data_IF_094942947715
#
_entry.id   IF_094942947715
#
_cell.length_a   1.000
_cell.length_b   1.000
_cell.length_c   1.000
_cell.angle_alpha   90.00
_cell.angle_beta   90.00
_cell.angle_gamma   90.00
#
_symmetry.space_group_name_H-M   'P 1'
#
loop_
_entity.id
_entity.type
_entity.pdbx_description
1 polymer ?
#
# COMPACT_ATOMS: atom_id res chain seq x y z
N UNK A 1 5.93 -10.86 -31.67
CA UNK A 1 5.52 -10.49 -30.58
C UNK A 1 6.54 -10.77 -29.19
N UNK A 2 7.75 -10.69 -29.07
CA UNK A 2 8.32 -11.12 -27.33
C UNK A 2 7.52 -9.88 -26.66
N UNK A 3 6.49 -10.77 -25.78
CA UNK A 3 5.84 -10.31 -24.48
C UNK A 3 6.72 -10.45 -23.62
N UNK A 4 7.49 -9.67 -23.29
CA UNK A 4 8.68 -8.97 -22.18
C UNK A 4 8.35 -9.74 -20.93
N UNK A 5 8.78 -10.01 -19.91
CA UNK A 5 7.98 -10.77 -18.65
C UNK A 5 8.26 -9.16 -17.73
N UNK A 6 6.32 -8.82 -17.15
CA UNK A 6 7.12 -7.60 -16.31
C UNK A 6 8.37 -8.18 -15.00
N UNK A 7 8.98 -7.75 -15.10
CA UNK A 7 10.55 -7.34 -13.80
C UNK A 7 10.07 -6.25 -12.84
N UNK A 8 11.16 -6.05 -11.65
CA UNK A 8 10.45 -5.36 -10.48
C UNK A 8 9.55 -5.27 -9.24
N UNK A 9 8.64 -6.78 -9.52
CA UNK A 9 7.61 -6.30 -8.29
C UNK A 9 8.64 -6.64 -7.48
N UNK A 10 10.27 -7.08 -7.22
CA UNK A 10 10.55 -7.12 -5.68
C UNK A 10 10.82 -6.04 -5.34
N UNK A 11 11.29 -4.85 -6.29
CA UNK A 11 11.47 -3.47 -5.66
C UNK A 11 10.36 -2.97 -5.13
N UNK A 12 9.06 -3.37 -5.80
CA UNK A 12 7.94 -2.35 -5.38
C UNK A 12 7.27 -2.81 -3.86
N UNK A 13 7.74 -4.66 -3.62
CA UNK A 13 7.17 -5.25 -2.36
C UNK A 13 8.01 -5.29 -1.46
N UNK A 14 9.97 -4.69 -1.54
CA UNK A 14 10.80 -4.22 -0.93
C UNK A 14 10.19 -2.85 0.03
N UNK A 15 10.06 -2.09 -1.42
CA UNK A 15 9.55 -0.27 -0.95
C UNK A 15 8.68 -0.74 -0.30
N UNK A 16 7.58 -1.15 -0.75
CA UNK A 16 6.41 -1.28 0.38
C UNK A 16 6.61 -1.17 1.70
N UNK A 17 7.39 -2.24 1.97
CA UNK A 17 7.46 -3.45 3.37
C UNK A 17 8.72 -1.83 4.22
N UNK A 18 9.55 -1.19 3.51
CA UNK A 18 10.05 -0.11 3.88
C UNK A 18 9.25 1.07 4.29
N UNK A 19 8.40 1.17 3.58
CA UNK A 19 7.62 2.71 3.91
C UNK A 19 6.86 2.36 5.31
N UNK A 20 5.88 0.73 4.92
CA UNK A 20 5.56 0.72 5.86
C UNK A 20 6.14 0.58 7.22
N UNK A 21 7.11 -0.10 7.47
CA UNK A 21 8.21 0.35 8.48
C UNK A 21 9.02 1.23 8.96
N UNK A 22 8.73 2.36 8.51
CA UNK A 22 8.79 3.62 8.83
C UNK A 22 7.58 4.52 9.28
N UNK A 23 6.82 4.15 8.58
CA UNK A 23 5.06 4.45 9.14
C UNK A 23 4.76 4.18 10.59
N UNK A 24 5.18 2.88 10.53
CA UNK A 24 4.44 1.84 12.31
C UNK A 24 5.82 2.69 13.05
N UNK A 25 6.51 3.07 12.57
CA UNK A 25 8.24 3.29 13.97
C UNK A 25 7.48 5.18 14.40
N UNK A 26 7.23 6.02 13.03
CA UNK A 26 6.69 6.73 12.94
C UNK A 26 5.78 7.36 14.48
N UNK A 27 4.78 6.24 14.92
CA UNK A 27 4.17 6.27 15.78
C UNK A 27 4.69 6.72 17.76
N UNK A 28 5.72 5.99 17.53
CA UNK A 28 6.78 6.45 18.49
C UNK A 28 7.85 7.66 18.54
N UNK A 29 7.57 8.42 17.35
CA UNK A 29 8.40 9.52 17.04
C UNK A 29 7.07 10.84 16.51
N UNK A 30 6.39 11.02 17.28
CA UNK A 30 5.37 11.84 16.79
C UNK A 30 5.54 13.31 16.62
N UNK A 31 7.32 13.77 17.46
CA UNK A 31 7.71 14.89 16.86
C UNK A 31 7.96 15.34 15.83
N UNK A 32 8.52 14.68 15.01
CA UNK A 32 9.07 14.62 13.42
C UNK A 32 7.98 13.99 12.65
N UNK A 33 7.32 12.54 13.03
CA UNK A 33 6.14 12.05 12.48
C UNK A 33 4.93 12.28 12.81
N UNK A 34 4.13 13.76 11.78
CA UNK A 34 3.04 13.97 12.08
C UNK A 34 2.05 12.70 11.61
N UNK A 35 0.97 13.48 11.82
CA UNK A 35 -0.47 12.41 11.42
C UNK A 35 -0.41 12.37 9.52
N UNK A 36 -0.04 12.96 8.97
CA UNK A 36 -0.20 13.63 7.18
C UNK A 36 1.25 12.60 6.87
N UNK A 37 2.16 13.05 7.55
CA UNK A 37 3.96 11.93 7.01
C UNK A 37 3.64 10.46 7.49
N UNK A 38 3.07 10.28 8.51
CA UNK A 38 2.91 8.76 9.12
C UNK A 38 1.60 8.05 7.45
N UNK A 39 0.72 9.17 7.86
CA UNK A 39 -0.78 7.97 6.45
C UNK A 39 0.19 8.66 5.34
N UNK A 40 1.15 9.13 4.70
CA UNK A 40 1.61 9.31 3.13
C UNK A 40 2.89 8.35 3.28
N UNK A 41 3.31 8.14 4.36
CA UNK A 41 4.11 6.65 4.31
C UNK A 41 3.23 5.68 4.16
N UNK A 42 2.05 5.22 4.92
CA UNK A 42 1.62 4.11 4.97
C UNK A 42 1.00 4.11 3.49
N UNK A 43 0.55 4.88 3.05
CA UNK A 43 -0.22 5.22 1.59
C UNK A 43 0.92 4.22 0.60
N UNK A 44 1.60 4.83 0.43
CA UNK A 44 2.75 4.68 -0.70
C UNK A 44 2.98 3.34 -0.06
N UNK A 45 3.15 2.86 1.05
CA UNK A 45 3.51 1.16 1.57
C UNK A 45 2.32 0.24 1.02
N UNK A 46 1.13 0.80 0.43
CA UNK A 46 0.03 -0.30 0.51
C UNK A 46 0.14 -0.04 -1.05
N UNK A 47 0.21 1.21 -1.71
CA UNK A 47 0.40 1.55 -3.38
C UNK A 47 1.78 0.16 -3.63
N UNK A 48 2.43 0.17 -2.78
CA UNK A 48 4.17 -0.30 -3.60
C UNK A 48 3.50 -1.61 -3.59
N UNK A 49 2.73 -1.98 -2.12
CA UNK A 49 2.46 -3.70 -1.65
C UNK A 49 1.31 -4.33 -3.16
N UNK A 50 0.49 -3.38 -3.42
CA UNK A 50 -0.65 -3.84 -4.45
C UNK A 50 0.13 -3.83 -5.91
N UNK A 51 0.79 -2.61 -6.35
CA UNK A 51 1.71 -2.72 -7.59
C UNK A 51 2.78 -3.86 -7.49
N UNK A 52 3.28 -4.34 -6.64
CA UNK A 52 4.55 -5.16 -6.64
C UNK A 52 3.62 -6.58 -6.98
N UNK A 53 2.16 -6.78 -6.41
CA UNK A 53 1.34 -8.42 -6.13
C UNK A 53 1.25 -8.07 -7.80
N UNK A 54 0.62 -7.32 -8.33
CA UNK A 54 -0.10 -7.19 -9.68
C UNK A 54 0.96 -7.23 -10.63
N UNK A 55 1.84 -6.97 -10.67
CA UNK A 55 3.35 -7.09 -11.26
C UNK A 55 3.63 -8.82 -11.38
N UNK A 56 3.93 -8.94 -10.63
CA UNK A 56 4.23 -10.43 -10.30
C UNK A 56 3.35 -11.54 -11.37
N UNK A 57 1.73 -10.97 -11.02
CA UNK A 57 1.31 -11.86 -11.40
C UNK A 57 0.44 -11.32 -12.92
N UNK A 58 1.74 -10.48 -13.47
CA UNK A 58 1.90 -10.19 -14.87
C UNK A 58 0.86 -9.34 -15.32
N UNK A 59 0.53 -7.99 -14.60
CA UNK A 59 -0.24 -7.00 -14.79
C UNK A 59 0.13 -5.78 -14.31
N UNK A 60 -0.02 -4.87 -15.04
CA UNK A 60 0.54 -3.58 -14.74
C UNK A 60 -0.43 -2.54 -14.42
N UNK A 61 -1.23 -2.26 -13.04
CA UNK A 61 -1.82 -1.23 -13.07
C UNK A 61 -2.01 -0.27 -13.96
N UNK A 62 -3.06 0.29 -14.28
CA UNK A 62 -3.94 1.55 -15.09
C UNK A 62 -3.90 2.83 -14.85
N UNK A 63 -3.62 3.00 -13.28
CA UNK A 63 -3.27 4.30 -12.44
C UNK A 63 -2.94 3.61 -10.82
N UNK A 64 -2.33 4.43 -10.33
CA UNK A 64 -1.77 4.15 -9.26
C UNK A 64 -2.37 5.25 -7.62
N UNK A 65 -4.02 5.16 -8.28
CA UNK A 65 -4.97 5.64 -7.08
C UNK A 65 -5.47 4.27 -6.20
N UNK A 66 -5.75 4.17 -5.36
CA UNK A 66 -5.75 3.08 -4.20
C UNK A 66 -6.77 2.39 -4.63
N UNK A 67 -7.80 2.99 -5.00
CA UNK A 67 -9.38 2.60 -6.17
C UNK A 67 -9.18 1.93 -6.88
N UNK A 68 -8.28 2.27 -7.54
CA UNK A 68 -7.61 1.99 -9.07
C UNK A 68 -7.21 0.57 -8.91
N UNK A 69 -5.90 0.40 -8.13
CA UNK A 69 -5.24 -0.50 -7.47
C UNK A 69 -6.24 -1.35 -6.85
N UNK A 70 -7.08 -1.28 -6.08
CA UNK A 70 -8.18 -2.08 -5.56
C UNK A 70 -8.60 -3.14 -7.04
N UNK A 71 -9.14 -2.75 -7.72
CA UNK A 71 -9.66 -3.26 -9.12
C UNK A 71 -8.69 -3.70 -10.17
N UNK A 72 -7.45 -3.48 -9.88
CA UNK A 72 -6.29 -3.98 -10.67
C UNK A 72 -6.01 -5.67 -10.07
N UNK A 73 -5.92 -5.76 -8.66
CA UNK A 73 -5.63 -6.15 -8.18
C UNK A 73 -6.63 -7.28 -7.89
N UNK A 74 -8.08 -7.03 -7.62
CA UNK A 74 -9.02 -7.93 -8.11
C UNK A 74 -9.38 -9.08 -8.88
N UNK A 75 -8.41 -8.61 -10.46
CA UNK A 75 -8.60 -9.36 -11.35
C UNK A 75 -7.50 -10.46 -11.44
N UNK A 76 -6.15 -10.51 -10.51
CA UNK A 76 -4.68 -11.13 -10.95
C UNK A 76 -5.03 -12.04 -9.54
N UNK A 77 -5.36 -11.29 -8.50
CA UNK A 77 -5.46 -11.68 -6.98
C UNK A 77 -6.03 -11.09 -5.98
N UNK A 78 -7.16 -11.71 -6.09
CA UNK A 78 -8.16 -11.02 -5.01
C UNK A 78 -8.15 -10.77 -3.65
N UNK A 79 -8.05 -9.74 -3.41
CA UNK A 79 -8.33 -9.66 -1.77
C UNK A 79 -9.50 -9.58 -1.14
N UNK A 80 -9.85 -10.00 0.28
CA UNK A 80 -10.46 -9.62 1.02
C UNK A 80 -11.88 -8.53 0.86
N UNK A 81 -12.74 -8.78 0.89
CA UNK A 81 -13.82 -7.80 0.73
C UNK A 81 -14.06 -6.79 1.59
N UNK A 82 -13.68 -7.02 2.95
CA UNK A 82 -13.76 -5.82 4.09
C UNK A 82 -12.30 -4.96 3.62
N UNK A 83 -11.22 -5.69 3.64
CA UNK A 83 -9.91 -5.31 2.82
C UNK A 83 -10.11 -4.22 1.70
N UNK A 84 -10.43 -4.62 0.55
CA UNK A 84 -10.87 -3.64 -0.29
C UNK A 84 -11.56 -2.52 0.11
N UNK A 85 -12.76 -2.55 0.74
CA UNK A 85 -13.51 -1.55 1.20
C UNK A 85 -12.82 -0.57 2.17
N UNK A 86 -12.10 -0.95 2.92
CA UNK A 86 -10.76 -0.61 3.99
C UNK A 86 -10.14 0.52 2.88
N UNK A 87 -9.62 -0.17 1.98
CA UNK A 87 -8.84 0.67 0.81
C UNK A 87 -9.49 2.21 0.10
N UNK A 88 -10.46 1.64 0.07
CA UNK A 88 -11.68 2.51 -0.76
C UNK A 88 -12.24 3.78 0.35
N UNK A 89 -12.15 3.00 1.56
CA UNK A 89 -12.59 4.32 2.88
C UNK A 89 -11.10 5.09 2.83
N UNK A 90 -10.17 4.50 2.96
CA UNK A 90 -8.68 5.32 2.60
C UNK A 90 -8.71 6.71 1.59
N UNK A 91 -8.62 5.60 0.29
CA UNK A 91 -8.86 6.76 -0.35
C UNK A 91 -9.32 8.16 -0.79
N UNK A 92 -10.54 8.04 -0.01
CA UNK A 92 -11.38 8.75 0.10
C UNK A 92 -11.27 10.45 1.65
N UNK A 93 -10.05 9.87 1.71
CA UNK A 93 -9.23 11.06 3.02
C UNK A 93 -8.24 11.95 2.85
N UNK A 94 -7.50 11.43 1.37
CA UNK A 94 -6.63 12.20 0.70
C UNK A 94 -6.26 11.78 -1.06
N UNK A 95 -6.81 12.24 -1.83
CA UNK A 95 -6.64 12.22 -3.22
C UNK A 95 -5.72 12.01 -3.78
N UNK A 96 -4.32 11.70 -3.08
CA UNK A 96 -2.74 12.12 -3.23
C UNK A 96 -2.12 11.74 -4.81
N UNK A 97 -2.77 10.69 -5.12
CA UNK A 97 -1.95 10.11 -6.91
C UNK A 97 -3.43 10.86 -7.84
N UNK A 98 -4.14 11.49 -7.36
CA UNK A 98 -4.74 11.96 -8.23
C UNK A 98 -4.14 13.68 -9.28
N UNK A 99 -3.98 13.58 -10.75
CA UNK A 99 -3.86 15.28 -11.05
C UNK A 99 -4.16 16.08 -10.41
N UNK A 100 -5.71 15.99 -9.81
CA UNK A 100 -5.68 17.28 -9.79
C UNK A 100 -6.62 16.53 -8.27
N UNK A 101 -5.98 16.75 -7.07
CA UNK A 101 -6.59 16.46 -5.70
C UNK A 101 -7.54 17.35 -5.61
N UNK A 102 -8.79 16.56 -5.68
CA UNK A 102 -10.09 17.43 -4.79
C UNK A 102 -10.38 16.87 -3.48
N UNK A 103 -9.85 16.08 -2.59
CA UNK A 103 -10.13 16.34 -1.13
C UNK A 103 -8.73 15.72 -0.58
N UNK A 104 -8.33 16.57 0.31
CA UNK A 104 -7.75 16.45 1.53
C UNK A 104 -7.98 17.01 2.74
N UNK A 105 -8.65 16.08 3.83
CA UNK A 105 -8.60 16.25 5.02
C UNK A 105 -7.41 15.92 6.11
N UNK A 106 -7.00 16.46 6.71
CA UNK A 106 -6.00 16.64 7.64
C UNK A 106 -6.11 14.65 8.47
N UNK A 107 -5.25 13.93 8.43
CA UNK A 107 -6.00 12.25 9.31
C UNK A 107 -5.62 12.39 10.62
N UNK A 108 -6.93 12.19 11.30
CA UNK A 108 -6.86 12.11 12.66
C UNK A 108 -6.49 10.60 13.02
N UNK A 109 -6.19 10.53 14.12
CA UNK A 109 -5.50 9.71 15.12
C UNK A 109 -6.59 7.86 14.59
N UNK A 110 -7.66 8.03 14.19
CA UNK A 110 -7.94 6.38 14.07
C UNK A 110 -7.82 6.75 12.39
N UNK A 111 -7.76 7.36 11.63
CA UNK A 111 -6.85 7.66 10.50
C UNK A 111 -5.99 6.94 10.26
N UNK A 112 -4.98 7.06 11.48
CA UNK A 112 -3.74 6.36 11.40
C UNK A 112 -3.59 5.45 12.27
N UNK A 113 -4.50 4.84 12.67
CA UNK A 113 -4.82 3.37 13.11
C UNK A 113 -5.55 2.47 12.09
N UNK A 114 -6.22 2.95 11.31
CA UNK A 114 -6.85 2.15 10.02
C UNK A 114 -5.75 1.90 8.90
N UNK A 115 -5.09 3.16 8.58
CA UNK A 115 -4.27 2.80 7.56
C UNK A 115 -3.09 2.27 8.07
N UNK A 116 -2.43 2.13 9.41
CA UNK A 116 -1.55 1.03 9.42
C UNK A 116 -1.84 -0.14 9.82
N UNK A 117 -3.08 -0.25 10.27
CA UNK A 117 -3.91 -1.83 9.85
C UNK A 117 -4.30 -2.45 8.66
N UNK A 118 -4.32 -1.62 7.97
CA UNK A 118 -4.66 -2.10 6.41
C UNK A 118 -3.05 -2.39 5.56
N UNK A 119 -2.29 -1.51 5.55
CA UNK A 119 -1.12 -1.83 5.57
C UNK A 119 0.10 -2.66 6.18
N UNK A 120 -0.66 -3.48 7.76
CA UNK A 120 0.05 -4.33 7.29
C UNK A 120 -0.82 -6.07 7.03
N UNK A 121 -1.87 -5.94 6.43
CA UNK A 121 -2.83 -6.97 6.40
C UNK A 121 -2.54 -7.13 4.80
N UNK A 122 -2.29 -5.92 4.37
CA UNK A 122 -1.48 -5.86 3.03
C UNK A 122 -0.24 -6.70 2.76
N UNK A 123 0.59 -5.92 3.77
CA UNK A 123 1.89 -6.82 3.38
C UNK A 123 1.74 -8.57 4.10
N UNK A 124 0.91 -8.76 4.84
CA UNK A 124 0.42 -10.22 5.02
C UNK A 124 0.17 -10.72 3.81
N UNK A 125 -1.36 -10.42 2.98
CA UNK A 125 -2.03 -11.18 2.14
C UNK A 125 -0.35 -11.06 0.88
N UNK A 126 0.37 -9.64 0.44
CA UNK A 126 1.33 -10.05 -0.70
C UNK A 126 2.68 -11.12 -0.31
N UNK A 127 3.11 -11.17 1.46
CA UNK A 127 3.64 -12.04 1.55
C UNK A 127 3.26 -13.64 1.27
N UNK A 128 1.96 -13.94 1.51
CA UNK A 128 1.14 -15.48 0.88
C UNK A 128 1.28 -15.10 -0.66
N UNK A 129 1.14 -14.33 -1.43
CA UNK A 129 0.65 -14.71 -2.85
C UNK A 129 2.41 -14.32 -3.66
N UNK A 130 3.19 -13.41 -3.18
CA UNK A 130 4.54 -13.42 -3.84
C UNK A 130 5.45 -14.27 -3.16
N UNK A 131 6.42 -14.32 -3.88
CA UNK A 131 7.87 -14.93 -2.99
C UNK A 131 8.23 -13.89 -2.60
N UNK A 132 8.64 -13.44 -1.29
CA UNK A 132 9.24 -12.88 -0.23
C UNK A 132 9.94 -13.30 0.76
N UNK A 133 11.18 -12.47 0.06
CA UNK A 133 12.71 -12.84 1.11
C UNK A 133 12.28 -11.64 2.32
N UNK A 134 12.05 -12.27 3.63
CA UNK A 134 12.07 -11.27 4.69
C UNK A 134 13.40 -10.76 4.74
N UNK A 135 13.43 -9.59 4.22
CA UNK A 135 14.38 -8.52 4.42
C UNK A 135 14.05 -7.86 6.05
N UNK A 136 14.11 -8.85 6.79
CA UNK A 136 14.76 -8.61 8.20
C UNK A 136 13.45 -7.49 9.32
N UNK A 137 12.22 -8.34 8.77
CA UNK A 137 11.16 -8.38 10.06
C UNK A 137 11.13 -9.24 10.96
N UNK A 138 12.14 -9.26 11.80
CA UNK A 138 12.07 -9.64 13.60
C UNK A 138 10.60 -8.86 13.87
N UNK A 139 9.92 -9.62 15.03
CA UNK A 139 9.12 -8.94 15.35
C UNK A 139 8.84 -7.76 15.97
N UNK A 140 8.85 -6.70 16.66
CA UNK A 140 8.53 -5.94 18.29
C UNK A 140 7.62 -6.10 19.34
#
# INVERSE_FOLDING_TARGET
MQIQSITGWQDHIQAGSRYLKTASNGLSRRAVFNNELIFQLAAMAIEKLMVGVCQYHRQMPTDHTLSGLVEALSEVCPIDAELADMIRRIADIDDMCALTPVHRKPPGDLDIQTILIVGHELACFAKQNVPWEDGGLAAA
#
